data_IF_670832795366
#
_entry.id   IF_670832795366
#
_cell.length_a   1.000
_cell.length_b   1.000
_cell.length_c   1.000
_cell.angle_alpha   90.00
_cell.angle_beta   90.00
_cell.angle_gamma   90.00
#
_symmetry.space_group_name_H-M   'P 1'
#
loop_
_entity.id
_entity.type
_entity.pdbx_description
1 polymer ?
#
# COMPACT_ATOMS: atom_id res chain seq x y z
N UNK A 1 26.12 -20.75 -44.59
CA UNK A 1 26.52 -21.08 -43.38
C UNK A 1 27.32 -20.20 -42.74
N UNK A 2 26.86 -19.54 -41.89
CA UNK A 2 25.80 -19.84 -40.69
C UNK A 2 25.73 -18.68 -40.10
N UNK A 3 24.22 -17.52 -40.33
CA UNK A 3 24.38 -16.56 -39.83
C UNK A 3 23.32 -16.67 -38.88
N UNK A 4 23.24 -17.97 -38.32
CA UNK A 4 22.64 -18.85 -37.52
C UNK A 4 23.23 -19.18 -35.53
N UNK A 5 24.57 -18.61 -35.79
CA UNK A 5 24.98 -17.96 -34.34
C UNK A 5 25.42 -16.58 -33.99
N UNK A 6 24.97 -15.83 -34.11
CA UNK A 6 24.56 -14.26 -33.78
C UNK A 6 23.43 -13.98 -32.83
N UNK A 7 22.34 -15.27 -33.39
CA UNK A 7 21.05 -14.90 -32.49
C UNK A 7 20.88 -15.48 -30.90
N UNK A 8 21.84 -15.99 -30.83
CA UNK A 8 22.12 -16.92 -29.52
C UNK A 8 22.32 -16.06 -28.28
N UNK A 9 23.25 -15.02 -28.11
CA UNK A 9 23.85 -13.71 -27.51
C UNK A 9 23.24 -12.62 -27.03
N UNK A 10 22.02 -12.38 -27.62
CA UNK A 10 21.25 -10.70 -27.60
C UNK A 10 19.95 -11.58 -26.77
N UNK A 11 18.92 -12.80 -26.65
CA UNK A 11 18.13 -13.09 -25.61
C UNK A 11 18.34 -13.37 -24.13
N UNK A 12 19.57 -13.08 -23.74
CA UNK A 12 19.80 -13.26 -22.67
C UNK A 12 19.57 -11.72 -21.75
N UNK A 13 19.50 -10.67 -22.60
CA UNK A 13 19.64 -9.36 -21.72
C UNK A 13 18.32 -8.56 -21.47
N UNK A 14 17.18 -9.11 -22.06
CA UNK A 14 15.80 -8.87 -22.03
C UNK A 14 15.16 -8.99 -20.99
N UNK A 15 15.39 -9.92 -19.54
CA UNK A 15 14.77 -9.65 -18.47
C UNK A 15 14.81 -9.33 -17.45
N UNK A 16 15.87 -7.90 -17.95
CA UNK A 16 16.12 -7.03 -16.68
C UNK A 16 16.10 -5.91 -17.43
N UNK A 17 15.52 -4.72 -16.57
CA UNK A 17 14.72 -3.57 -16.74
C UNK A 17 13.13 -3.80 -17.52
N UNK A 18 12.17 -3.90 -17.29
CA UNK A 18 10.97 -3.47 -17.09
C UNK A 18 10.45 -3.82 -16.03
N UNK A 19 11.01 -3.79 -14.38
CA UNK A 19 10.80 -3.03 -13.21
C UNK A 19 10.50 -1.90 -13.55
N UNK A 20 9.53 -1.32 -13.81
CA UNK A 20 9.63 -0.06 -13.40
C UNK A 20 9.30 0.13 -12.27
N UNK A 21 10.08 0.61 -11.37
CA UNK A 21 10.32 1.10 -10.48
C UNK A 21 9.02 2.80 -10.60
N UNK A 22 7.65 1.96 -10.65
CA UNK A 22 7.08 3.12 -9.73
C UNK A 22 7.32 3.42 -8.37
N UNK A 23 7.38 4.87 -8.67
CA UNK A 23 8.16 5.85 -7.47
C UNK A 23 6.95 5.31 -6.11
N UNK A 24 6.72 4.06 -5.99
CA UNK A 24 5.84 3.94 -4.86
C UNK A 24 5.99 5.29 -3.49
N UNK A 25 4.87 5.94 -3.25
CA UNK A 25 5.36 6.37 -2.50
C UNK A 25 5.81 6.06 -0.88
N UNK A 26 6.68 6.47 -0.43
CA UNK A 26 6.68 6.14 0.97
C UNK A 26 5.69 5.99 1.83
N UNK A 27 5.52 4.65 2.65
CA UNK A 27 4.16 4.21 3.53
C UNK A 27 4.13 5.73 4.45
N UNK A 28 2.81 6.05 4.92
CA UNK A 28 2.74 6.52 6.30
C UNK A 28 2.86 6.01 7.59
N UNK A 29 2.34 4.58 7.17
CA UNK A 29 2.52 3.68 7.96
C UNK A 29 1.61 2.31 7.70
N UNK A 30 1.86 1.52 8.77
CA UNK A 30 0.81 -0.12 8.33
C UNK A 30 0.21 0.02 9.34
N UNK A 31 -0.30 -1.24 8.80
CA UNK A 31 -2.06 -1.60 9.27
C UNK A 31 -1.43 -2.83 10.35
N UNK A 32 -1.72 -2.66 11.65
CA UNK A 32 -1.66 -3.34 12.75
C UNK A 32 -2.63 -4.09 13.02
N UNK A 33 -2.95 -5.10 14.14
CA UNK A 33 -4.10 -5.75 14.54
C UNK A 33 -5.69 -5.15 14.14
N UNK A 34 -5.62 -6.41 13.41
CA UNK A 34 -7.65 -6.02 12.84
C UNK A 34 -8.43 -6.97 13.49
N UNK A 35 -9.89 -6.75 13.79
CA UNK A 35 -10.90 -7.49 13.87
C UNK A 35 -12.10 -7.15 13.10
N UNK A 36 -12.74 -8.59 12.42
CA UNK A 36 -13.78 -8.23 11.43
C UNK A 36 -13.29 -7.98 10.12
N UNK A 37 -14.21 -7.35 9.44
CA UNK A 37 -13.54 -6.81 8.30
C UNK A 37 -13.54 -5.17 8.08
N UNK A 38 -12.51 -5.06 7.59
CA UNK A 38 -11.98 -3.35 7.00
C UNK A 38 -11.40 -3.39 6.15
N UNK A 39 -12.01 -2.44 5.43
CA UNK A 39 -11.38 -2.17 3.56
C UNK A 39 -10.64 -0.74 3.96
N UNK A 40 -9.82 -0.87 2.98
CA UNK A 40 -9.00 0.38 2.52
C UNK A 40 -9.65 0.87 0.93
N UNK A 41 -10.15 2.29 0.61
CA UNK A 41 -10.03 3.13 -0.29
C UNK A 41 -8.88 3.57 -0.26
N UNK A 42 -8.00 3.22 -1.99
CA UNK A 42 -7.15 3.90 -2.21
C UNK A 42 -7.07 5.03 -3.58
N UNK A 43 -6.29 5.45 -4.25
CA UNK A 43 -6.70 6.40 -4.99
C UNK A 43 -7.73 5.57 -6.00
N UNK A 44 -7.78 4.32 -6.42
CA UNK A 44 -8.31 4.13 -7.49
C UNK A 44 -9.94 3.91 -7.21
N UNK A 45 -10.16 4.41 -5.97
CA UNK A 45 -11.33 3.96 -4.69
C UNK A 45 -12.34 2.83 -4.88
N UNK A 46 -11.02 1.83 -5.06
CA UNK A 46 -12.51 0.17 -5.08
C UNK A 46 -12.04 0.21 -3.74
N UNK A 47 -12.68 -0.68 -2.52
CA UNK A 47 -12.65 -1.16 -1.36
C UNK A 47 -11.41 -2.40 -1.41
N UNK A 48 -10.59 -2.41 -0.71
CA UNK A 48 -9.25 -3.25 -0.82
C UNK A 48 -9.57 -3.98 0.79
N UNK A 49 -8.90 -5.36 0.21
CA UNK A 49 -9.31 -5.74 2.16
C UNK A 49 -7.35 -5.55 2.57
N UNK A 50 -7.37 -5.50 3.77
CA UNK A 50 -6.19 -5.27 4.49
C UNK A 50 -5.77 -6.15 5.31
N UNK A 51 -4.70 -6.57 5.35
CA UNK A 51 -3.71 -7.69 6.48
C UNK A 51 -2.97 -6.76 7.13
N UNK A 52 -2.57 -7.56 8.67
CA UNK A 52 -1.76 -7.05 9.34
C UNK A 52 -0.51 -6.42 9.06
N UNK A 53 0.20 -5.71 9.04
CA UNK A 53 1.48 -5.23 8.05
C UNK A 53 1.46 -4.65 6.74
N UNK A 54 -0.04 -4.72 6.07
CA UNK A 54 -0.32 -3.90 4.80
C UNK A 54 0.81 -2.54 4.64
N UNK A 55 0.81 -2.31 4.17
CA UNK A 55 1.37 -0.56 4.10
C UNK A 55 -0.05 0.21 3.52
N UNK A 56 0.44 1.51 4.37
CA UNK A 56 -0.70 2.85 4.41
C UNK A 56 -0.05 3.97 3.75
N UNK A 57 -0.69 4.72 3.44
CA UNK A 57 -0.28 5.36 2.05
C UNK A 57 -1.25 6.71 2.43
N UNK A 58 -0.22 8.23 2.40
CA UNK A 58 -1.31 9.30 2.25
C UNK A 58 -2.28 8.95 0.92
N UNK A 59 -3.50 9.94 1.38
CA UNK A 59 -4.79 9.96 0.46
C UNK A 59 -6.06 8.59 0.78
N UNK A 60 -5.66 7.44 2.02
CA UNK A 60 -5.97 6.71 2.10
C UNK A 60 -7.05 6.83 3.02
N UNK A 61 -8.17 5.96 2.96
CA UNK A 61 -9.80 6.19 3.67
C UNK A 61 -9.84 4.78 3.90
N UNK A 62 -9.67 4.56 5.30
CA UNK A 62 -10.01 3.33 5.85
C UNK A 62 -10.98 2.98 6.74
N UNK A 63 -12.26 2.01 6.92
CA UNK A 63 -13.68 2.05 6.52
C UNK A 63 -13.48 0.59 7.38
N UNK A 64 -13.88 1.04 9.11
CA UNK A 64 -14.41 -0.46 9.39
C UNK A 64 -16.10 -0.52 9.80
N UNK A 65 -16.14 -1.74 9.66
CA UNK A 65 -17.45 -2.27 9.63
C UNK A 65 -18.26 -2.16 11.42
N UNK A 66 -19.93 -2.34 11.27
CA UNK A 66 -20.25 -2.56 12.75
C UNK A 66 -19.84 -2.57 14.00
N UNK A 67 -18.77 -4.04 13.64
CA UNK A 67 -18.40 -4.98 14.85
C UNK A 67 -16.85 -4.99 14.34
N UNK A 68 -16.03 -4.00 13.60
CA UNK A 68 -14.66 -4.48 13.18
C UNK A 68 -13.89 -3.00 13.97
N UNK A 69 -12.63 -3.38 13.94
CA UNK A 69 -11.78 -2.78 14.62
C UNK A 69 -10.41 -2.75 13.65
N UNK A 70 -9.62 -1.81 13.50
CA UNK A 70 -7.99 -1.68 12.95
C UNK A 70 -7.67 -0.97 13.75
N UNK A 71 -6.53 -0.95 14.11
CA UNK A 71 -5.36 -0.01 14.47
C UNK A 71 -4.08 -0.29 13.36
N UNK A 72 -3.39 1.21 13.42
CA UNK A 72 -2.81 2.07 12.28
C UNK A 72 -1.37 2.28 12.75
N UNK A 73 -0.78 1.77 12.55
CA UNK A 73 0.82 2.71 12.98
C UNK A 73 1.48 3.56 12.06
N UNK A 74 1.46 4.91 12.33
CA UNK A 74 1.85 5.66 11.67
C UNK A 74 3.35 5.66 11.61
N UNK A 75 4.50 5.71 10.56
CA UNK A 75 5.70 6.25 11.01
C UNK A 75 6.54 7.46 11.48
N UNK A 76 6.63 7.38 12.55
CA UNK A 76 7.32 8.74 13.50
C UNK A 76 6.53 8.74 13.93
N UNK A 77 5.19 8.47 14.50
CA UNK A 77 4.30 8.87 15.61
C UNK A 77 3.41 7.70 16.71
N UNK A 78 2.24 8.19 16.27
CA UNK A 78 1.55 6.50 17.57
C UNK A 78 0.83 5.94 17.03
N UNK A 79 0.35 4.56 17.24
CA UNK A 79 -0.69 4.12 16.54
C UNK A 79 -2.34 4.81 17.00
N UNK A 80 -3.01 4.47 16.23
CA UNK A 80 -4.47 5.16 15.82
C UNK A 80 -5.09 3.67 15.59
N UNK A 81 -6.03 3.99 16.80
CA UNK A 81 -7.17 2.78 16.56
C UNK A 81 -9.01 2.91 15.95
N UNK A 82 -9.23 2.47 14.84
CA UNK A 82 -10.71 2.49 14.38
C UNK A 82 -11.59 1.65 14.68
N UNK A 83 -12.49 1.98 15.54
CA UNK A 83 -13.73 1.07 16.07
C UNK A 83 -15.35 0.84 14.69
N UNK A 84 -15.31 0.09 15.22
CA UNK A 84 -17.38 -0.17 14.58
C UNK A 84 -17.76 1.29 13.92
N UNK A 85 -18.04 0.88 12.73
CA UNK A 85 -18.70 1.99 11.62
C UNK A 85 -17.47 3.28 11.73
N UNK A 86 -16.31 3.28 12.24
CA UNK A 86 -15.39 4.27 12.07
C UNK A 86 -14.95 4.45 10.77
N UNK A 87 -14.24 5.29 10.37
CA UNK A 87 -13.87 6.16 9.02
C UNK A 87 -12.44 6.62 9.81
N UNK A 88 -11.39 6.44 8.94
CA UNK A 88 -10.32 7.30 8.98
C UNK A 88 -9.39 8.00 7.64
N UNK A 89 -9.23 8.86 7.56
CA UNK A 89 -8.71 9.51 6.13
C UNK A 89 -7.22 9.81 6.99
N UNK A 90 -6.01 9.18 6.19
CA UNK A 90 -4.71 9.47 6.03
C UNK A 90 -4.11 10.59 4.94
N UNK A 91 -3.70 11.52 6.03
CA UNK A 91 -3.52 12.66 4.77
C UNK A 91 -2.07 13.21 5.22
N UNK A 92 -1.00 14.14 4.79
CA UNK A 92 -0.42 14.63 5.29
C UNK A 92 -0.32 15.54 6.36
N UNK A 93 0.83 15.43 7.09
CA UNK A 93 0.67 16.03 8.65
C UNK A 93 0.70 17.96 7.85
N UNK A 94 0.23 18.66 8.80
CA UNK A 94 0.43 20.28 8.58
C UNK A 94 1.38 20.59 9.59
N UNK A 95 2.39 21.38 9.03
CA UNK A 95 2.97 22.06 9.63
C UNK A 95 1.84 23.32 9.77
N UNK A 96 1.88 23.56 11.10
CA UNK A 96 1.07 25.17 11.54
C UNK A 96 2.29 26.40 11.31
N UNK A 97 2.17 26.83 10.38
CA UNK A 97 3.31 28.04 10.47
C UNK A 97 2.93 28.89 12.08
#
# INVERSE_FOLDING_TARGET
>A
MNAMMQNMKSRLSRAATDVQCATMAAPAGFIGPSEGRVVVYRDDGKPKSINPGDPVFVGDVLEADTTSAVNVTVIGMTTLSVGGNGRMVVTQARETE
#
